data_IF_243514215470
#
_entry.id   IF_243514215470
#
_cell.length_a   1.000
_cell.length_b   1.000
_cell.length_c   1.000
_cell.angle_alpha   90.00
_cell.angle_beta   90.00
_cell.angle_gamma   90.00
#
_symmetry.space_group_name_H-M   'P 1'
#
loop_
_entity.id
_entity.type
_entity.pdbx_description
1 polymer ?
#
# COMPACT_ATOMS: atom_id res chain seq x y z
N UNK A 1 1.77 18.72 -15.99
CA UNK A 1 1.26 18.97 -15.90
C UNK A 1 1.09 18.36 -15.70
N UNK A 2 0.81 18.49 -15.33
CA UNK A 2 0.52 17.64 -14.80
C UNK A 2 -0.17 17.46 -14.67
N UNK A 3 -0.18 16.79 -14.37
CA UNK A 3 -0.70 16.75 -14.88
C UNK A 3 -0.31 16.17 -14.55
N UNK A 4 -0.88 16.17 -14.72
CA UNK A 4 -1.48 15.40 -14.45
C UNK A 4 -1.60 14.63 -14.04
N UNK A 5 -1.05 15.12 -13.58
CA UNK A 5 -1.47 14.23 -13.59
C UNK A 5 -1.21 13.94 -12.29
N UNK A 6 -0.90 14.21 -12.02
CA UNK A 6 -1.21 14.44 -10.37
C UNK A 6 -2.11 13.33 -9.89
N UNK A 7 -2.24 12.35 -10.56
CA UNK A 7 -2.91 11.61 -10.00
C UNK A 7 -2.15 10.81 -9.09
N UNK A 8 -2.64 9.66 -8.13
CA UNK A 8 -2.17 8.93 -7.73
C UNK A 8 -1.81 7.74 -8.11
N UNK A 9 -0.61 6.76 -8.31
CA UNK A 9 -0.37 6.18 -8.62
C UNK A 9 -0.97 5.17 -8.45
N UNK A 10 -1.53 4.43 -9.60
CA UNK A 10 -2.49 3.22 -9.65
C UNK A 10 -2.19 2.33 -8.12
N UNK A 11 -0.84 1.47 -8.53
CA UNK A 11 -0.62 1.11 -7.31
C UNK A 11 0.68 1.64 -6.46
N UNK A 12 0.27 1.85 -4.80
CA UNK A 12 1.51 2.07 -4.16
C UNK A 12 2.52 0.92 -3.77
N UNK A 13 3.92 1.73 -4.02
CA UNK A 13 4.62 0.69 -3.18
C UNK A 13 4.90 0.30 -1.78
N UNK A 14 5.48 -0.30 -1.43
CA UNK A 14 5.29 -0.95 0.00
C UNK A 14 5.86 0.20 1.04
N UNK A 15 7.24 0.95 0.39
CA UNK A 15 7.76 2.10 1.17
C UNK A 15 6.66 3.21 1.17
N UNK A 16 5.67 3.78 -0.26
CA UNK A 16 4.83 4.44 -0.03
C UNK A 16 3.86 4.09 1.20
N UNK A 17 2.99 2.84 0.93
CA UNK A 17 2.13 3.27 1.66
C UNK A 17 2.60 3.19 3.04
N UNK A 18 4.09 2.49 3.29
CA UNK A 18 4.17 2.58 5.11
C UNK A 18 4.49 4.20 5.08
N UNK A 19 4.72 4.98 4.33
CA UNK A 19 4.84 6.09 4.96
C UNK A 19 3.20 6.86 4.94
N UNK A 20 2.38 6.18 4.24
CA UNK A 20 0.96 6.99 4.23
C UNK A 20 0.47 6.64 5.85
N UNK A 21 0.46 4.97 6.24
CA UNK A 21 0.40 4.78 7.37
C UNK A 21 1.19 4.89 8.20
N UNK A 22 2.15 5.30 8.30
CA UNK A 22 2.84 6.03 9.12
C UNK A 22 3.40 5.00 10.40
N UNK A 23 3.52 3.31 9.28
CA UNK A 23 4.33 2.47 10.10
C UNK A 23 5.68 2.07 9.11
N UNK A 24 6.68 0.97 9.98
CA UNK A 24 7.66 0.58 9.10
C UNK A 24 7.29 -0.47 7.74
N UNK A 25 8.07 -0.62 7.29
CA UNK A 25 7.93 -1.78 6.10
C UNK A 25 7.95 -2.83 6.25
N UNK A 26 8.60 -3.41 7.79
CA UNK A 26 8.84 -4.56 8.13
C UNK A 26 7.33 -4.90 8.90
N UNK A 27 6.79 -3.84 9.27
CA UNK A 27 5.38 -3.91 10.17
C UNK A 27 4.59 -4.36 8.86
N UNK A 28 4.31 -3.91 7.41
CA UNK A 28 3.46 -4.12 6.42
C UNK A 28 4.00 -5.93 5.69
N UNK A 29 4.64 -6.10 6.09
CA UNK A 29 5.48 -7.40 5.55
C UNK A 29 4.28 -8.41 6.48
N UNK A 30 4.66 -7.71 7.90
CA UNK A 30 3.84 -8.84 8.84
C UNK A 30 2.38 -9.05 8.65
N UNK A 31 2.06 -7.76 8.40
CA UNK A 31 0.51 -7.89 7.82
C UNK A 31 0.06 -8.15 6.61
N UNK A 32 0.84 -8.28 5.77
CA UNK A 32 0.52 -8.84 4.74
C UNK A 32 0.92 -10.17 5.12
N UNK A 33 1.83 -10.95 5.80
CA UNK A 33 1.30 -12.18 5.94
C UNK A 33 0.39 -13.16 7.32
N UNK A 34 -0.34 -12.14 7.84
CA UNK A 34 -0.85 -12.77 8.49
C UNK A 34 -2.33 -12.51 7.87
N UNK A 35 -2.65 -11.19 7.22
CA UNK A 35 -4.09 -11.32 6.27
C UNK A 35 -4.51 -9.93 6.76
N UNK A 36 -3.91 -9.72 7.61
CA UNK A 36 -4.40 -8.15 8.42
C UNK A 36 -4.25 -6.85 6.91
N UNK A 37 -3.48 -6.77 6.24
CA UNK A 37 -3.53 -6.16 5.45
C UNK A 37 -3.09 -6.63 4.14
N UNK A 38 -3.26 -7.03 3.27
CA UNK A 38 -2.62 -8.07 2.16
C UNK A 38 -2.23 -6.94 1.07
N UNK A 39 -0.81 -7.42 0.59
CA UNK A 39 -0.13 -6.83 -0.46
C UNK A 39 -0.40 -7.75 -1.48
N UNK A 40 -0.51 -6.82 -2.74
CA UNK A 40 -1.30 -7.55 -4.05
C UNK A 40 0.50 -7.42 -5.14
N UNK A 41 0.85 -9.05 -5.48
CA UNK A 41 1.93 -9.41 -6.31
C UNK A 41 1.79 -8.53 -8.21
N UNK A 42 2.64 -7.84 -8.31
CA UNK A 42 2.47 -7.50 -9.67
C UNK A 42 3.32 -8.20 -10.63
N UNK A 43 4.26 -9.07 -10.00
CA UNK A 43 4.81 -9.93 -11.37
C UNK A 43 5.39 -11.02 -10.27
N UNK A 44 5.96 -11.95 -11.35
CA UNK A 44 6.61 -12.91 -10.66
C UNK A 44 7.37 -13.17 -9.59
N UNK A 45 8.76 -12.21 -9.63
CA UNK A 45 9.26 -11.87 -8.33
C UNK A 45 8.63 -11.40 -7.20
N UNK A 46 7.44 -11.44 -7.02
CA UNK A 46 6.38 -10.93 -5.93
C UNK A 46 6.61 -9.88 -5.34
N UNK A 47 7.12 -8.78 -5.97
CA UNK A 47 7.08 -7.28 -6.10
C UNK A 47 5.64 -6.63 -5.25
N UNK A 48 5.74 -6.16 -4.03
CA UNK A 48 4.60 -5.91 -3.44
C UNK A 48 4.07 -4.51 -3.13
N UNK A 49 2.55 -4.31 -3.88
CA UNK A 49 1.99 -3.11 -4.49
C UNK A 49 0.84 -3.44 -3.71
N UNK A 50 0.26 -1.64 -3.23
CA UNK A 50 -0.78 -1.88 -2.68
C UNK A 50 -2.02 -0.93 -3.00
N UNK A 51 -3.14 -1.12 -2.88
CA UNK A 51 -4.08 -0.52 -4.07
C UNK A 51 -4.35 0.90 -3.01
N UNK A 52 -4.49 2.18 -3.22
CA UNK A 52 -4.77 3.26 -2.40
C UNK A 52 -5.78 3.19 -1.94
N UNK A 53 -7.00 2.32 -2.26
CA UNK A 53 -8.19 2.57 -2.03
C UNK A 53 -8.33 1.31 -0.98
N UNK A 54 -7.06 0.27 -0.87
CA UNK A 54 -7.43 -0.41 0.32
C UNK A 54 -6.72 -0.03 2.03
N UNK A 55 -5.61 1.14 1.48
CA UNK A 55 -4.84 1.89 2.21
C UNK A 55 -6.04 2.74 3.36
N UNK A 56 -6.62 3.73 1.90
CA UNK A 56 -7.41 4.62 2.79
C UNK A 56 -8.85 3.54 3.80
N UNK A 57 -8.83 2.44 3.11
CA UNK A 57 -10.21 1.50 3.73
C UNK A 57 -9.17 1.18 5.19
N UNK A 58 -8.43 0.65 5.35
CA UNK A 58 -7.79 0.74 6.52
C UNK A 58 -7.50 1.85 7.61
N UNK A 59 -7.34 3.12 6.50
CA UNK A 59 -6.91 3.75 7.55
C UNK A 59 -8.44 4.80 8.14
N UNK A 60 -9.47 4.25 7.49
CA UNK A 60 -11.11 4.40 8.20
C UNK A 60 -11.10 3.69 9.41
N UNK A 61 -11.07 2.30 8.85
CA UNK A 61 -11.48 1.30 10.12
C UNK A 61 -10.75 1.65 11.14
N UNK A 62 -9.61 2.12 11.72
CA UNK A 62 -8.86 2.80 12.28
C UNK A 62 -9.39 3.25 13.29
N UNK A 63 -10.33 4.12 13.11
CA UNK A 63 -11.24 4.98 13.65
C UNK A 63 -12.12 5.10 14.70
#
# INVERSE_FOLDING_TARGET
>A
MPKKNTTLPKLLTIRQAAEILNVHVETLRRWDKSGKLIAFRVNERGDRRYKPENIENYLNKKK
#
